data_IF_153636960023
#
_entry.id   IF_153636960023
#
_cell.length_a   1.000
_cell.length_b   1.000
_cell.length_c   1.000
_cell.angle_alpha   90.00
_cell.angle_beta   90.00
_cell.angle_gamma   90.00
#
_symmetry.space_group_name_H-M   'P 1'
#
loop_
_entity.id
_entity.type
_entity.pdbx_description
1 polymer ?
#
# COMPACT_ATOMS: atom_id res chain seq x y z
N UNK A 1 -31.08 5.67 -23.76
CA UNK A 1 -30.40 4.66 -23.04
C UNK A 1 -29.13 5.08 -22.09
N UNK A 2 -29.43 5.15 -20.50
CA UNK A 2 -28.63 5.55 -19.80
C UNK A 2 -27.87 4.28 -19.81
N UNK A 3 -26.18 4.42 -19.81
CA UNK A 3 -25.20 3.60 -19.60
C UNK A 3 -24.22 4.11 -18.26
N UNK A 4 -24.96 3.75 -17.17
CA UNK A 4 -24.21 3.79 -15.58
C UNK A 4 -22.56 2.82 -15.63
N UNK A 5 -22.08 3.05 -15.72
CA UNK A 5 -20.81 2.72 -15.89
C UNK A 5 -19.81 2.99 -14.07
N UNK A 6 -20.33 1.12 -13.56
CA UNK A 6 -19.75 1.65 -12.14
C UNK A 6 -18.13 2.00 -11.95
N UNK A 7 -17.39 3.31 -11.07
CA UNK A 7 -16.17 3.35 -11.12
C UNK A 7 -16.08 2.83 -9.64
N UNK A 8 -15.47 2.05 -9.35
CA UNK A 8 -14.77 1.68 -7.81
C UNK A 8 -13.75 0.38 -8.05
N UNK A 9 -12.16 1.06 -8.25
CA UNK A 9 -11.41 -0.09 -6.95
C UNK A 9 -9.45 0.40 -7.46
N UNK A 10 -8.85 0.74 -5.99
CA UNK A 10 -8.25 1.49 -6.50
C UNK A 10 -6.41 1.33 -5.79
N UNK A 11 -6.02 0.26 -6.61
CA UNK A 11 -4.77 -0.06 -6.55
C UNK A 11 -3.48 1.04 -7.16
N UNK A 12 -2.23 1.56 -6.55
CA UNK A 12 -1.74 2.89 -6.64
C UNK A 12 -0.84 1.89 -7.55
N UNK A 13 -0.36 2.91 -8.85
CA UNK A 13 1.14 3.17 -9.53
C UNK A 13 1.77 4.11 -9.92
N UNK A 14 2.68 4.44 -8.76
CA UNK A 14 3.49 5.64 -8.85
C UNK A 14 4.51 5.51 -9.92
N UNK A 15 4.81 6.19 -10.56
CA UNK A 15 6.11 5.96 -11.50
C UNK A 15 6.79 7.38 -11.27
N UNK A 16 7.79 7.49 -10.56
CA UNK A 16 8.46 8.92 -11.22
C UNK A 16 9.73 9.14 -11.88
N UNK A 17 9.43 9.62 -12.58
CA UNK A 17 10.64 9.85 -13.61
C UNK A 17 12.03 10.71 -12.99
N UNK A 18 12.45 10.72 -12.12
CA UNK A 18 13.12 11.63 -11.64
C UNK A 18 15.08 10.82 -11.65
N UNK A 19 15.39 11.33 -12.07
CA UNK A 19 17.10 10.95 -12.00
C UNK A 19 17.30 10.63 -10.82
N UNK A 20 18.31 9.60 -10.29
CA UNK A 20 18.74 9.48 -9.03
C UNK A 20 20.21 10.55 -8.53
N UNK A 21 19.95 10.83 -7.53
CA UNK A 21 20.45 11.96 -7.01
C UNK A 21 22.10 11.61 -7.58
N UNK A 22 23.04 13.10 -7.62
CA UNK A 22 24.38 12.41 -8.21
C UNK A 22 24.83 12.08 -7.09
N UNK A 23 25.40 10.88 -6.38
CA UNK A 23 26.27 10.56 -5.19
C UNK A 23 25.15 10.13 -4.29
N UNK A 24 24.58 9.08 -4.15
CA UNK A 24 24.32 8.30 -2.85
C UNK A 24 25.32 7.14 -3.30
N UNK A 25 26.02 7.31 -1.19
CA UNK A 25 26.61 6.05 -1.01
C UNK A 25 26.33 4.53 -1.35
N UNK A 26 26.93 3.65 -2.10
CA UNK A 26 26.30 2.21 -2.12
C UNK A 26 25.70 1.86 -0.86
N UNK A 27 24.26 1.33 -0.49
CA UNK A 27 24.10 0.87 0.47
C UNK A 27 22.92 1.42 1.13
N UNK A 28 22.53 2.64 1.10
CA UNK A 28 21.81 3.30 1.76
C UNK A 28 20.20 3.11 0.98
N UNK A 29 19.25 3.01 1.62
CA UNK A 29 17.34 3.10 1.25
C UNK A 29 17.28 4.36 1.11
N UNK A 30 16.49 4.43 -0.16
CA UNK A 30 15.74 5.53 -1.13
C UNK A 30 14.64 5.93 -0.23
N UNK A 31 14.44 6.85 0.25
CA UNK A 31 12.95 7.39 1.01
C UNK A 31 12.51 8.48 -0.08
N UNK A 32 11.39 8.26 -0.71
CA UNK A 32 10.68 9.31 -1.69
C UNK A 32 9.62 9.89 -1.19
N UNK A 33 9.23 10.99 -0.97
CA UNK A 33 8.00 11.82 -1.37
C UNK A 33 7.38 12.25 -2.41
N UNK A 34 6.27 11.96 -2.71
CA UNK A 34 5.42 11.76 -3.80
C UNK A 34 5.26 13.29 -4.47
N UNK A 35 5.41 13.63 -6.08
CA UNK A 35 5.03 14.48 -6.76
C UNK A 35 4.07 13.59 -7.73
N UNK A 36 2.66 14.18 -7.43
CA UNK A 36 1.82 14.24 -8.08
C UNK A 36 2.42 13.31 -9.68
N UNK A 37 2.03 11.49 -9.54
CA UNK A 37 2.17 10.64 -10.51
C UNK A 37 0.62 10.20 -10.70
N UNK A 38 0.50 9.81 -12.06
CA UNK A 38 -0.80 9.60 -12.75
C UNK A 38 -1.14 7.91 -11.56
N UNK A 39 -2.26 7.98 -11.22
CA UNK A 39 -2.80 6.92 -10.61
C UNK A 39 -3.39 6.11 -11.04
N UNK A 40 -3.40 4.72 -11.29
CA UNK A 40 -3.58 3.55 -12.12
C UNK A 40 -4.22 2.56 -10.72
N UNK A 41 -5.51 2.13 -11.07
CA UNK A 41 -6.24 1.32 -10.87
C UNK A 41 -6.06 -0.34 -10.90
N UNK A 42 -5.88 -1.38 -10.15
CA UNK A 42 -6.43 -2.41 -10.76
C UNK A 42 -6.99 -3.08 -11.19
N UNK A 43 -7.90 -2.14 -12.02
CA UNK A 43 -9.02 -2.19 -13.40
C UNK A 43 -7.96 -1.87 -14.84
N UNK A 44 -7.31 -1.12 -14.18
CA UNK A 44 -5.91 -0.04 -14.85
C UNK A 44 -4.87 -1.15 -15.31
N UNK A 45 -5.01 -2.42 -15.10
CA UNK A 45 -3.63 -3.18 -15.45
C UNK A 45 -3.65 -3.22 -17.20
N UNK A 46 -4.32 -3.26 -17.40
CA UNK A 46 -5.09 -3.60 -19.15
C UNK A 46 -4.32 -2.15 -20.01
N UNK A 47 -4.56 -1.45 -19.06
CA UNK A 47 -3.84 -0.03 -20.07
C UNK A 47 -2.48 0.47 -19.81
N UNK A 48 -1.90 0.14 -18.39
CA UNK A 48 -0.23 -0.26 -18.50
C UNK A 48 0.01 -1.03 -19.03
N UNK A 49 -0.41 -1.96 -19.16
CA UNK A 49 -0.11 -3.32 -19.87
C UNK A 49 0.38 -2.89 -21.72
N UNK A 50 -0.56 -2.81 -21.80
CA UNK A 50 -0.88 -1.81 -23.42
C UNK A 50 -0.26 -0.89 -23.99
N UNK A 51 0.06 0.16 -22.71
CA UNK A 51 0.92 1.29 -23.05
C UNK A 51 2.00 1.10 -23.26
N UNK A 52 2.83 0.02 -22.22
CA UNK A 52 3.86 -0.44 -21.61
C UNK A 52 5.30 0.61 -20.90
N UNK A 53 3.77 1.17 -20.25
CA UNK A 53 4.31 2.55 -19.03
C UNK A 53 5.48 1.81 -17.98
N UNK A 54 4.56 0.62 -17.83
CA UNK A 54 5.07 0.06 -16.29
C UNK A 54 6.71 -0.67 -17.00
N UNK A 55 7.05 -0.58 -17.63
CA UNK A 55 8.50 -1.03 -18.35
C UNK A 55 9.78 -0.17 -18.64
N UNK A 56 8.87 0.74 -18.64
CA UNK A 56 10.11 2.49 -18.80
C UNK A 56 10.29 3.35 -18.14
N UNK A 57 9.23 2.96 -16.51
CA UNK A 57 9.30 2.66 -15.27
C UNK A 57 10.94 2.78 -14.29
N UNK A 58 11.59 3.57 -14.04
CA UNK A 58 12.89 3.16 -13.10
C UNK A 58 12.22 2.69 -11.28
N UNK A 59 11.05 3.01 -11.16
CA UNK A 59 10.45 2.75 -10.27
C UNK A 59 8.89 3.13 -10.47
N UNK A 60 8.38 2.16 -9.84
CA UNK A 60 7.38 1.78 -9.61
C UNK A 60 6.42 1.61 -8.39
N UNK A 61 5.71 2.35 -7.76
CA UNK A 61 4.79 2.41 -6.71
C UNK A 61 4.38 0.96 -6.63
N UNK A 62 3.40 0.40 -5.56
CA UNK A 62 2.21 -0.96 -5.60
C UNK A 62 1.87 -0.53 -4.67
N UNK A 63 0.49 0.48 -4.20
CA UNK A 63 -0.23 0.33 -2.57
C UNK A 63 -0.99 -0.92 -3.14
N UNK A 64 -1.42 -1.58 -1.94
CA UNK A 64 -2.95 -2.61 -1.89
C UNK A 64 -4.44 -1.49 -1.41
N UNK A 65 -5.15 -1.88 -2.18
CA UNK A 65 -6.56 -1.21 -2.01
C UNK A 65 -7.53 -2.33 -2.34
N UNK A 66 -8.45 -2.46 -1.02
CA UNK A 66 -9.71 -3.63 -1.33
C UNK A 66 -10.34 -2.91 -2.42
N UNK A 67 -10.53 -4.23 -3.26
CA UNK A 67 -10.94 -3.65 -4.77
C UNK A 67 -12.71 -3.56 -4.46
N UNK A 68 -13.17 -4.71 -3.67
CA UNK A 68 -14.71 -4.57 -3.13
C UNK A 68 -14.65 -5.23 -1.70
N UNK A 69 -15.74 -5.37 -1.07
CA UNK A 69 -16.03 -5.66 0.51
C UNK A 69 -15.38 -6.83 0.59
N UNK A 70 -15.36 -7.81 -0.56
CA UNK A 70 -14.94 -9.44 -0.24
C UNK A 70 -13.28 -9.37 0.19
N UNK A 71 -13.04 -8.22 -0.10
CA UNK A 71 -11.44 -8.32 -0.16
C UNK A 71 -10.69 -7.70 1.00
N UNK A 72 -11.37 -6.35 1.52
CA UNK A 72 -11.68 -5.82 3.00
C UNK A 72 -10.68 -6.67 3.56
N UNK A 73 -11.41 -7.93 3.93
CA UNK A 73 -11.11 -9.10 5.57
C UNK A 73 -9.05 -9.15 5.06
N UNK A 74 -8.79 -8.82 3.82
CA UNK A 74 -7.54 -10.06 3.01
C UNK A 74 -6.63 -8.89 2.28
N UNK A 75 -6.64 -7.33 2.93
CA UNK A 75 -6.05 -6.58 1.72
C UNK A 75 -4.71 -6.92 2.66
N UNK A 76 -4.26 -6.61 3.55
CA UNK A 76 -3.27 -6.49 4.90
C UNK A 76 -2.77 -7.97 4.41
N UNK A 77 -2.97 -8.95 3.85
CA UNK A 77 -2.42 -9.98 4.52
C UNK A 77 -1.27 -10.01 2.76
N UNK A 78 0.02 -10.91 2.77
CA UNK A 78 0.89 -11.37 1.76
C UNK A 78 0.57 -11.65 0.71
N UNK A 79 -0.39 -12.48 0.70
CA UNK A 79 -1.09 -13.24 -0.22
C UNK A 79 -1.96 -12.27 -0.94
N UNK A 80 -2.28 -11.36 -0.73
CA UNK A 80 -2.85 -9.83 -1.39
C UNK A 80 -2.00 -9.11 -1.76
N UNK A 81 -1.13 -8.86 -1.12
CA UNK A 81 0.41 -8.03 -1.65
C UNK A 81 1.04 -8.48 -2.88
N UNK A 82 1.36 -10.33 -2.78
CA UNK A 82 1.70 -11.62 -3.72
C UNK A 82 0.91 -10.85 -5.16
N UNK A 83 -0.40 -11.00 -5.16
CA UNK A 83 -1.72 -10.66 -6.29
C UNK A 83 -0.72 -9.77 -6.50
N UNK A 84 -1.20 -8.38 -6.20
CA UNK A 84 -1.19 -7.25 -6.53
C UNK A 84 0.05 -6.88 -7.04
N UNK A 85 1.24 -7.66 -6.68
CA UNK A 85 2.97 -7.17 -6.94
C UNK A 85 2.97 -8.12 -8.23
N UNK A 86 2.52 -9.40 -8.26
CA UNK A 86 2.19 -10.29 -9.56
C UNK A 86 1.74 -9.82 -11.09
N UNK A 87 0.72 -9.09 -11.00
CA UNK A 87 -0.02 -8.48 -11.58
C UNK A 87 0.82 -7.07 -11.86
N UNK A 88 1.58 -6.45 -11.11
CA UNK A 88 2.52 -5.34 -11.61
C UNK A 88 3.36 -5.88 -12.79
N UNK A 89 4.14 -7.27 -12.65
CA UNK A 89 4.85 -8.15 -13.02
C UNK A 89 4.40 -7.93 -14.47
N UNK A 90 3.14 -8.85 -15.01
CA UNK A 90 2.34 -9.34 -15.63
C UNK A 90 2.02 -7.83 -16.78
N UNK A 91 2.29 -6.74 -15.92
CA UNK A 91 1.86 -5.38 -16.72
C UNK A 91 3.12 -5.38 -17.29
N UNK A 92 4.37 -5.47 -16.75
CA UNK A 92 5.37 -5.48 -17.21
C UNK A 92 6.34 -4.72 -16.61
N UNK A 93 6.21 -4.51 -15.22
CA UNK A 93 7.13 -3.88 -14.47
C UNK A 93 8.35 -5.09 -14.15
N UNK A 94 9.56 -4.63 -13.99
CA UNK A 94 10.83 -5.54 -13.52
C UNK A 94 10.21 -5.61 -12.10
N UNK A 95 10.28 -6.41 -11.12
CA UNK A 95 10.84 -6.70 -9.43
C UNK A 95 11.76 -6.11 -8.97
N UNK A 96 12.73 -5.55 -9.58
CA UNK A 96 13.87 -5.06 -9.15
C UNK A 96 13.72 -3.25 -9.23
N UNK A 97 12.38 -3.02 -10.09
CA UNK A 97 12.20 -1.28 -9.59
C UNK A 97 10.60 -1.26 -9.14
N UNK A 98 9.73 -2.71 -8.68
CA UNK A 98 8.86 -2.45 -7.57
C UNK A 98 9.06 -2.17 -6.44
N UNK A 99 8.29 -0.85 -5.78
CA UNK A 99 8.54 -0.72 -4.19
C UNK A 99 7.18 -0.80 -4.13
N UNK A 100 6.96 -1.69 -2.97
CA UNK A 100 5.64 -2.19 -1.85
C UNK A 100 4.89 -1.02 -1.43
N UNK A 101 4.34 -0.43 -1.08
CA UNK A 101 3.37 0.95 -0.37
C UNK A 101 2.53 0.39 0.59
N UNK A 102 2.98 0.21 2.00
CA UNK A 102 2.21 0.10 2.93
C UNK A 102 1.38 0.75 2.92
N UNK A 103 -0.02 1.04 2.89
CA UNK A 103 -1.56 2.22 3.12
C UNK A 103 -1.51 2.57 4.86
N UNK A 104 -1.78 3.68 4.45
CA UNK A 104 -2.61 4.60 6.52
C UNK A 104 -3.87 4.73 6.61
N UNK A 105 -4.19 3.63 5.97
CA UNK A 105 -5.91 3.48 5.95
C UNK A 105 -6.38 2.21 6.33
N UNK A 106 -8.07 2.17 7.48
CA UNK A 106 -8.18 1.18 7.57
C UNK A 106 -10.05 1.10 6.74
N UNK A 107 -10.44 0.07 6.30
CA UNK A 107 -11.43 -0.48 5.67
C UNK A 107 -12.57 -0.91 6.63
N UNK A 108 -13.68 -0.67 6.48
CA UNK A 108 -14.55 -1.33 6.76
C UNK A 108 -15.66 -2.29 5.77
N UNK A 109 -16.19 -3.32 6.91
CA UNK A 109 -16.78 -4.11 5.92
C UNK A 109 -18.40 -3.69 5.85
N UNK A 110 -18.88 -2.60 6.02
CA UNK A 110 -19.97 -2.36 6.59
C UNK A 110 -20.69 -0.70 5.73
N UNK A 111 -19.63 -0.13 5.32
CA UNK A 111 -19.96 1.19 3.99
C UNK A 111 -18.70 0.64 3.65
N UNK A 112 -18.83 2.34 2.66
CA UNK A 112 -17.45 2.44 1.98
C UNK A 112 -16.68 3.60 2.21
N UNK A 113 -16.63 3.44 3.72
CA UNK A 113 -16.01 4.82 4.54
C UNK A 113 -14.68 4.20 4.93
N UNK A 114 -13.60 4.89 4.75
CA UNK A 114 -11.66 4.25 5.60
C UNK A 114 -11.77 5.49 6.26
N UNK A 115 -10.81 5.35 7.26
CA UNK A 115 -10.30 5.84 8.33
C UNK A 115 -8.98 6.07 8.34
N UNK A 116 -8.20 7.13 9.29
CA UNK A 116 -6.54 7.03 9.38
C UNK A 116 -6.17 6.02 10.27
N UNK A 117 -4.71 5.28 9.55
CA UNK A 117 -4.31 4.05 10.74
C UNK A 117 -4.85 5.07 12.32
N UNK A 118 -4.27 6.17 12.55
CA UNK A 118 -3.82 6.63 13.57
C UNK A 118 -5.63 6.86 14.43
N UNK A 119 -6.40 6.68 13.71
CA UNK A 119 -8.14 7.01 14.34
C UNK A 119 -8.43 5.19 14.67
N UNK A 120 -7.92 4.44 13.78
CA UNK A 120 -8.68 3.15 13.84
C UNK A 120 -7.86 2.76 15.56
N UNK A 121 -6.68 2.92 16.07
CA UNK A 121 -5.67 3.09 17.23
C UNK A 121 -6.80 3.54 18.31
N UNK A 122 -6.70 5.20 18.15
CA UNK A 122 -7.27 5.88 19.35
C UNK A 122 -9.00 6.06 19.24
N UNK A 123 -8.99 6.30 18.28
CA UNK A 123 -10.67 6.48 18.18
C UNK A 123 -11.64 5.17 18.59
N UNK A 124 -10.81 3.88 17.91
CA UNK A 124 -11.42 2.51 17.78
C UNK A 124 -11.05 1.38 18.75
N UNK A 125 -9.87 1.74 19.16
CA UNK A 125 -9.18 0.69 20.35
C UNK A 125 -8.00 -0.22 19.34
N UNK A 126 -8.11 -0.08 18.09
CA UNK A 126 -7.49 -0.92 17.23
C UNK A 126 -6.04 -1.66 18.21
N UNK A 127 -5.19 -2.80 17.77
CA UNK A 127 -4.65 -3.21 18.28
C UNK A 127 -3.09 -2.81 17.58
N UNK A 128 -2.38 -2.08 17.26
CA UNK A 128 -1.71 -1.99 16.35
C UNK A 128 -0.47 -3.30 16.23
N UNK A 129 -0.69 -3.79 17.18
CA UNK A 129 0.27 -5.01 17.35
C UNK A 129 -0.39 -6.45 17.23
N UNK A 130 -1.61 -6.26 16.99
CA UNK A 130 -2.13 -7.05 16.58
C UNK A 130 -2.52 -7.74 15.27
N UNK A 131 -3.55 -8.96 14.57
CA UNK A 131 -3.54 -9.11 13.52
C UNK A 131 -4.25 -7.84 12.20
N UNK A 132 -4.35 -7.44 12.80
CA UNK A 132 -5.14 -6.32 11.78
C UNK A 132 -6.46 -6.32 11.58
N UNK A 133 -6.86 -6.23 12.68
CA UNK A 133 -8.27 -6.07 12.72
C UNK A 133 -9.29 -5.85 13.66
N UNK A 134 -10.45 -4.84 13.70
CA UNK A 134 -10.98 -4.93 15.15
C UNK A 134 -12.71 -5.06 14.27
N UNK A 135 -13.18 -6.02 15.38
CA UNK A 135 -14.55 -6.76 15.06
C UNK A 135 -15.02 -6.68 16.15
N UNK A 136 -16.50 -5.72 15.71
CA UNK A 136 -17.32 -5.28 16.64
C UNK A 136 -18.71 -6.89 16.58
N UNK A 137 -19.24 -6.17 17.99
CA UNK A 137 -20.42 -7.28 17.75
C UNK A 137 -21.05 -7.39 16.59
N UNK A 138 -21.98 -8.46 16.17
CA UNK A 138 -22.54 -8.35 14.62
C UNK A 138 -21.82 -8.72 13.90
N UNK A 139 -20.38 -8.74 13.69
CA UNK A 139 -19.54 -9.22 12.52
C UNK A 139 -18.98 -8.27 11.59
N UNK A 140 -19.74 -6.89 11.90
CA UNK A 140 -19.53 -5.61 11.23
C UNK A 140 -17.63 -5.87 11.56
N UNK A 141 -16.89 -5.19 11.05
CA UNK A 141 -15.25 -5.07 10.96
C UNK A 141 -14.45 -4.01 10.40
N UNK A 142 -13.41 -3.74 10.83
CA UNK A 142 -12.40 -3.03 10.23
C UNK A 142 -11.48 -3.47 10.11
N UNK A 143 -10.48 -3.27 9.15
CA UNK A 143 -9.28 -3.79 8.85
C UNK A 143 -8.20 -2.81 8.52
N UNK A 144 -7.05 -2.98 9.01
CA UNK A 144 -5.76 -2.04 8.22
C UNK A 144 -4.88 -2.76 8.65
N UNK A 145 -3.73 -2.45 8.23
CA UNK A 145 -1.80 -3.00 8.45
C UNK A 145 -1.47 -2.65 9.88
N UNK A 146 -1.49 -3.26 10.48
CA UNK A 146 -0.92 -3.77 11.91
C UNK A 146 0.23 -3.35 11.66
N UNK A 147 1.52 -3.37 12.99
CA UNK A 147 2.56 -3.28 12.72
C UNK A 147 3.32 -4.78 12.47
N UNK A 148 2.81 -6.11 12.83
CA UNK A 148 3.33 -7.21 12.43
C UNK A 148 2.65 -7.35 10.52
N UNK A 149 1.45 -6.96 10.72
CA UNK A 149 1.02 -7.44 8.99
C UNK A 149 2.32 -6.41 8.13
N UNK A 150 2.85 -4.99 8.44
CA UNK A 150 3.38 -4.33 7.75
C UNK A 150 4.61 -4.49 7.61
N UNK A 151 5.43 -5.02 8.68
CA UNK A 151 6.63 -5.70 8.73
C UNK A 151 6.80 -7.25 8.07
N UNK A 152 5.58 -8.09 8.10
CA UNK A 152 5.84 -8.95 7.41
C UNK A 152 6.34 -8.57 5.94
N UNK A 153 5.53 -7.16 5.64
CA UNK A 153 5.84 -7.33 3.35
C UNK A 153 7.79 -7.06 3.70
N UNK A 154 8.53 -6.67 4.78
CA UNK A 154 9.65 -6.41 4.35
C UNK A 154 10.52 -7.93 4.29
N UNK A 155 9.63 -8.75 4.78
CA UNK A 155 10.30 -10.32 4.15
C UNK A 155 9.79 -10.70 2.74
N UNK A 156 8.16 -10.17 2.81
CA UNK A 156 7.56 -10.45 0.91
C UNK A 156 8.76 -9.65 0.04
N UNK A 157 9.06 -8.46 0.24
CA UNK A 157 9.91 -7.63 -0.56
C UNK A 157 11.27 -8.56 -1.18
N UNK A 158 11.61 -8.71 -0.19
CA UNK A 158 13.28 -9.44 0.05
C UNK A 158 12.96 -10.42 -1.24
N UNK A 159 11.82 -11.99 -0.41
CA UNK A 159 11.64 -12.73 -0.83
C UNK A 159 11.24 -12.40 -3.17
N UNK A 160 10.62 -11.18 -2.85
CA UNK A 160 9.75 -11.16 -4.30
C UNK A 160 11.66 -10.71 -5.62
N UNK A 161 12.38 -10.14 -4.48
CA UNK A 161 13.30 -9.15 -5.02
C UNK A 161 13.29 -7.88 -5.57
N UNK A 162 12.07 -6.88 -5.20
CA UNK A 162 11.34 -5.73 -4.69
C UNK A 162 12.49 -5.19 -4.93
N UNK A 163 12.35 -3.28 -5.16
CA UNK A 163 13.52 -2.03 -5.06
C UNK A 163 13.40 -1.77 -3.38
N UNK A 164 12.14 -2.08 -2.93
CA UNK A 164 11.95 -1.74 -1.67
C UNK A 164 10.73 -1.69 -1.12
N UNK A 165 9.95 -1.12 -0.28
CA UNK A 165 9.04 -0.74 0.78
C UNK A 165 8.75 0.82 0.89
N UNK A 166 7.58 1.45 0.74
CA UNK A 166 7.42 2.81 1.34
C UNK A 166 6.36 2.77 2.32
N UNK A 167 6.24 3.87 3.00
CA UNK A 167 4.78 4.43 3.75
C UNK A 167 4.06 5.05 3.27
N UNK A 168 2.71 4.73 2.64
CA UNK A 168 1.92 5.95 2.45
C UNK A 168 1.89 7.53 2.91
N UNK A 169 2.00 8.53 2.46
CA UNK A 169 2.15 9.84 2.69
C UNK A 169 1.19 10.02 3.77
N UNK A 170 1.57 10.66 5.02
CA UNK A 170 0.14 10.96 5.75
C UNK A 170 -0.29 12.90 5.42
N UNK A 171 -1.57 12.65 5.40
CA UNK A 171 -2.27 13.48 5.28
C UNK A 171 -3.66 14.12 5.63
N UNK A 172 -4.64 15.06 5.60
CA UNK A 172 -5.53 15.00 6.24
C UNK A 172 -6.35 13.99 6.94
N UNK A 173 -6.86 13.00 5.99
CA UNK A 173 -7.63 11.90 5.66
C UNK A 173 -7.12 10.64 6.38
N UNK A 174 -5.09 10.53 6.33
CA UNK A 174 -4.62 9.29 6.13
C UNK A 174 -3.62 9.91 7.02
N UNK A 175 -3.70 9.25 7.68
CA UNK A 175 -2.55 9.83 9.32
C UNK A 175 -1.95 8.32 9.97
N UNK A 176 -0.74 8.09 10.30
CA UNK A 176 -0.11 7.33 10.77
C UNK A 176 0.44 8.22 12.15
N UNK A 177 0.54 7.60 13.52
CA UNK A 177 1.13 7.88 14.45
C UNK A 177 2.14 8.75 14.12
N UNK A 178 3.04 9.27 15.40
CA UNK A 178 3.98 10.11 15.67
C UNK A 178 5.27 9.19 15.19
N UNK A 179 6.21 9.33 15.09
CA UNK A 179 7.79 8.62 14.27
C UNK A 179 8.34 8.35 15.89
N UNK A 180 7.88 8.80 16.65
CA UNK A 180 8.52 8.41 18.29
C UNK A 180 7.46 7.32 19.00
N UNK A 181 6.25 6.99 18.50
CA UNK A 181 5.30 6.52 19.51
C UNK A 181 5.47 5.15 18.74
N UNK A 182 5.81 4.29 19.94
CA UNK A 182 5.95 2.53 19.52
C UNK A 182 4.72 1.88 18.83
N UNK A 183 3.30 2.51 18.71
CA UNK A 183 2.26 2.10 17.81
C UNK A 183 2.33 2.30 16.70
N UNK A 184 3.61 3.58 16.29
CA UNK A 184 3.32 4.13 14.62
C UNK A 184 3.84 2.72 13.83
N UNK A 185 3.40 2.98 12.68
CA UNK A 185 3.86 1.71 11.65
C UNK A 185 4.84 2.52 11.13
N UNK A 186 5.60 3.46 10.98
CA UNK A 186 6.51 4.41 10.37
C UNK A 186 8.29 3.82 11.49
N UNK A 187 7.66 4.22 12.76
CA UNK A 187 8.29 3.20 13.67
C UNK A 187 8.94 1.65 13.79
N UNK A 188 7.64 0.94 13.77
CA UNK A 188 8.14 -0.27 13.05
C UNK A 188 8.89 -0.92 12.36
N UNK A 189 8.39 -0.33 11.10
CA UNK A 189 9.04 0.01 9.41
C UNK A 189 10.33 0.14 9.61
N UNK A 190 10.82 1.20 10.24
CA UNK A 190 12.28 1.71 10.49
C UNK A 190 12.63 0.55 11.60
N UNK A 191 12.18 -0.15 12.18
CA UNK A 191 13.02 -1.00 13.14
C UNK A 191 13.19 -2.15 12.52
N UNK A 192 12.62 -2.82 11.59
CA UNK A 192 12.49 -3.94 11.07
C UNK A 192 13.46 -4.16 9.77
N UNK A 193 13.98 -2.73 9.15
CA UNK A 193 14.92 -2.99 7.96
C UNK A 193 16.74 -2.74 8.79
#
# INVERSE_FOLDING_TARGET
MWTTVLLLSLCTLDSVASLPPPNAPNGHLNFYKEVGTPWFATDDWHRVNTSGLARIAHTNFVTVWPVNDDSVPVFNTDSYAEESLHNATLAGADPSSLVFTIPLIAHATYDVGYIGYSNAIYDLGGDPKGDGSIVYPGGAAIYFFSQPRATEKITLAKNLGLYGISLEASNGDTSDLFPWDDDSLFYALAAGI
#
